data_IF_414648677600
#
_entry.id   IF_414648677600
#
_cell.length_a   1.000
_cell.length_b   1.000
_cell.length_c   1.000
_cell.angle_alpha   90.00
_cell.angle_beta   90.00
_cell.angle_gamma   90.00
#
_symmetry.space_group_name_H-M   'P 1'
#
loop_
_entity.id
_entity.type
_entity.pdbx_description
1 polymer ?
#
# COMPACT_ATOMS: atom_id res chain seq x y z
N UNK A 1 -3.22 28.62 15.84
CA UNK A 1 -4.21 27.81 14.89
C UNK A 1 -4.25 28.22 13.66
N UNK A 2 -3.99 27.38 12.39
CA UNK A 2 -3.65 28.12 11.10
C UNK A 2 -5.13 28.32 10.59
N UNK A 3 -5.11 29.61 10.15
CA UNK A 3 -6.46 29.89 9.75
C UNK A 3 -7.15 29.43 8.44
N UNK A 4 -7.49 27.68 8.38
CA UNK A 4 -8.23 27.60 6.99
C UNK A 4 -9.02 27.95 6.21
N UNK A 5 -10.13 28.29 7.08
CA UNK A 5 -11.32 29.27 6.36
C UNK A 5 -10.73 30.24 6.29
N UNK A 6 -10.17 31.18 6.70
CA UNK A 6 -9.32 32.04 5.91
C UNK A 6 -8.63 31.96 4.91
N UNK A 7 -7.74 31.15 4.21
CA UNK A 7 -7.33 30.46 2.90
C UNK A 7 -8.33 30.38 2.70
N UNK A 8 -9.39 29.16 2.78
CA UNK A 8 -10.66 29.28 1.74
C UNK A 8 -11.39 30.42 1.26
N UNK A 9 -11.50 31.15 2.05
CA UNK A 9 -12.55 32.17 1.52
C UNK A 9 -11.67 33.29 0.77
N UNK A 10 -10.34 33.07 0.82
CA UNK A 10 -9.56 33.93 -0.07
C UNK A 10 -9.43 33.47 -1.38
N UNK A 11 -9.86 32.17 -1.64
CA UNK A 11 -9.41 31.13 -2.91
C UNK A 11 -11.02 31.16 -3.05
N UNK A 12 -12.44 31.70 -2.47
CA UNK A 12 -13.63 31.73 -3.04
C UNK A 12 -14.18 30.80 -2.67
N UNK A 13 -13.90 29.90 -2.00
CA UNK A 13 -14.86 28.69 -1.06
C UNK A 13 -15.42 29.35 -0.09
N UNK A 14 -16.64 28.97 0.54
CA UNK A 14 -17.39 29.13 2.11
C UNK A 14 -16.51 28.60 2.97
N UNK A 15 -16.13 27.77 2.92
CA UNK A 15 -15.28 26.56 4.20
C UNK A 15 -14.55 26.05 3.86
N UNK A 16 -13.11 25.47 4.55
CA UNK A 16 -12.01 24.54 4.30
C UNK A 16 -12.79 23.37 3.63
N UNK A 17 -14.17 22.90 4.12
CA UNK A 17 -14.18 21.52 3.76
C UNK A 17 -14.49 21.63 2.34
N UNK A 18 -15.28 22.48 1.82
CA UNK A 18 -15.67 22.90 0.09
C UNK A 18 -14.52 22.82 -0.57
N UNK A 19 -13.48 23.94 0.14
CA UNK A 19 -12.05 23.74 -0.63
C UNK A 19 -11.43 22.81 -1.21
N UNK A 20 -11.14 21.67 0.51
CA UNK A 20 -10.79 20.52 0.07
C UNK A 20 -11.50 19.10 -0.62
N UNK A 21 -12.71 19.33 -0.47
CA UNK A 21 -13.49 18.63 -1.21
C UNK A 21 -13.62 18.84 -2.70
N UNK A 22 -13.69 20.20 -2.96
CA UNK A 22 -13.26 20.69 -4.49
C UNK A 22 -12.02 19.80 -4.64
N UNK A 23 -10.88 20.37 -4.38
CA UNK A 23 -9.47 19.85 -5.08
C UNK A 23 -9.52 18.24 -4.58
N UNK A 24 -9.56 17.54 -3.74
CA UNK A 24 -9.33 15.96 -3.70
C UNK A 24 -10.15 15.20 -4.62
N UNK A 25 -11.96 15.59 -4.69
CA UNK A 25 -12.69 14.43 -5.07
C UNK A 25 -12.80 15.18 -6.27
N UNK A 26 -13.22 16.52 -6.47
CA UNK A 26 -14.36 17.06 -7.71
C UNK A 26 -12.67 17.22 -8.70
N UNK A 27 -11.53 17.35 -8.60
CA UNK A 27 -10.57 18.16 -9.53
C UNK A 27 -9.72 16.53 -9.28
N UNK A 28 -9.87 15.82 -8.29
CA UNK A 28 -8.88 14.73 -8.28
C UNK A 28 -7.54 14.84 -8.02
N UNK A 29 -7.15 16.09 -7.39
CA UNK A 29 -5.89 16.11 -7.39
C UNK A 29 -4.95 15.31 -6.33
N UNK A 30 -3.85 15.40 -6.23
CA UNK A 30 -3.32 14.38 -4.86
C UNK A 30 -2.68 15.31 -4.36
N UNK A 31 -2.51 14.51 -3.22
CA UNK A 31 -2.51 15.42 -2.20
C UNK A 31 -0.83 15.83 -2.09
N UNK A 32 -0.47 16.05 -2.56
CA UNK A 32 1.26 16.42 -2.78
C UNK A 32 0.83 17.77 -3.88
N UNK A 33 -0.03 18.00 -4.53
CA UNK A 33 -0.85 18.86 -5.49
C UNK A 33 -1.31 19.92 -4.88
N UNK A 34 -2.22 19.30 -3.67
CA UNK A 34 -2.46 20.31 -3.07
C UNK A 34 -1.62 20.75 -1.97
N UNK A 35 -0.67 20.25 -1.19
CA UNK A 35 -0.06 20.21 -0.15
C UNK A 35 1.03 21.80 -1.45
N UNK A 36 1.50 21.48 -2.45
CA UNK A 36 2.21 22.65 -3.38
C UNK A 36 1.29 23.90 -3.63
N UNK A 37 0.24 23.13 -3.61
CA UNK A 37 -0.80 24.61 -4.17
C UNK A 37 -1.15 25.94 -2.99
N UNK A 38 -1.43 24.99 -1.66
CA UNK A 38 -1.33 25.69 -0.59
C UNK A 38 -0.42 25.92 0.42
N UNK A 39 0.45 26.02 -0.27
CA UNK A 39 1.94 25.99 0.71
C UNK A 39 2.38 25.22 1.77
N UNK A 40 1.94 24.21 1.89
CA UNK A 40 1.48 23.45 3.03
C UNK A 40 1.92 21.94 3.11
N UNK A 41 2.63 21.04 3.85
CA UNK A 41 2.95 19.60 4.19
C UNK A 41 1.94 18.91 3.54
N UNK A 42 2.80 17.40 3.23
CA UNK A 42 1.70 16.49 2.70
C UNK A 42 0.73 16.03 3.81
N UNK A 43 1.74 15.92 5.04
CA UNK A 43 0.88 15.31 6.31
C UNK A 43 0.10 16.43 6.88
N UNK A 44 -0.27 17.45 6.97
CA UNK A 44 -1.03 18.70 7.34
C UNK A 44 -2.01 18.54 6.68
N UNK A 45 -1.83 18.49 5.10
CA UNK A 45 -3.17 18.28 3.95
C UNK A 45 -3.95 16.80 4.49
N UNK A 46 -3.03 16.05 5.09
CA UNK A 46 -3.87 14.63 4.99
C UNK A 46 -4.76 14.56 6.50
N UNK A 47 -3.81 15.32 7.44
CA UNK A 47 -4.73 16.09 9.00
C UNK A 47 -5.50 16.51 8.50
N UNK A 48 -5.83 17.42 7.90
CA UNK A 48 -7.29 18.77 7.55
C UNK A 48 -8.38 17.77 6.63
N UNK A 49 -8.05 16.67 5.48
CA UNK A 49 -8.40 15.76 5.40
C UNK A 49 -9.49 14.93 5.98
N UNK A 50 -8.69 14.33 7.05
CA UNK A 50 -9.38 14.10 7.97
C UNK A 50 -10.34 14.41 8.84
N UNK A 51 -9.69 15.78 9.23
CA UNK A 51 -10.98 16.49 10.19
C UNK A 51 -11.89 16.98 9.25
N UNK A 52 -12.31 17.33 8.28
CA UNK A 52 -13.14 17.63 7.37
C UNK A 52 -14.29 16.20 7.01
N UNK A 53 -13.74 15.19 7.42
CA UNK A 53 -14.09 14.12 7.34
C UNK A 53 -14.04 13.59 5.53
N UNK A 54 -13.09 13.59 4.57
CA UNK A 54 -13.03 13.49 3.20
C UNK A 54 -12.06 12.58 3.42
N UNK A 55 -13.01 11.41 2.85
CA UNK A 55 -12.20 10.16 3.08
C UNK A 55 -11.42 9.88 1.73
N UNK A 56 -10.15 9.28 2.07
CA UNK A 56 -8.82 9.28 1.18
C UNK A 56 -9.39 7.86 0.57
N UNK A 57 -8.79 8.15 -0.51
CA UNK A 57 -8.53 7.15 -1.39
C UNK A 57 -7.91 6.04 -1.09
N UNK A 58 -7.95 4.59 -1.11
CA UNK A 58 -6.98 3.77 -0.05
C UNK A 58 -5.77 3.76 -0.55
N UNK A 59 -4.87 4.03 -0.05
CA UNK A 59 -3.25 3.91 -1.06
C UNK A 59 -2.86 2.45 -1.49
N UNK A 60 -2.02 2.38 -2.39
CA UNK A 60 -1.86 0.82 -3.07
C UNK A 60 -3.04 0.64 -4.32
N UNK A 61 -2.60 0.88 -5.64
CA UNK A 61 -3.14 -0.11 -6.31
C UNK A 61 -2.59 -0.86 -6.89
N UNK A 62 -3.11 -1.76 -7.69
CA UNK A 62 -3.01 -2.94 -8.04
C UNK A 62 -1.48 -3.70 -8.12
N UNK A 63 -0.60 -2.67 -8.20
CA UNK A 63 1.01 -2.84 -8.17
C UNK A 63 1.07 -2.24 -6.88
N UNK A 64 0.67 -2.24 -6.00
CA UNK A 64 1.25 -2.20 -4.30
C UNK A 64 1.97 -3.49 -4.20
N UNK A 65 3.50 -3.40 -4.05
CA UNK A 65 3.73 -4.69 -3.93
C UNK A 65 3.87 -5.41 -2.44
N UNK A 66 3.09 -4.65 -1.18
CA UNK A 66 3.19 -5.27 -0.21
C UNK A 66 1.57 -6.20 -0.52
N UNK A 67 0.38 -5.64 -1.21
CA UNK A 67 -0.49 -6.21 -1.48
C UNK A 67 -0.54 -7.50 -1.68
N UNK A 68 0.69 -7.35 -3.16
CA UNK A 68 0.88 -8.36 -4.00
C UNK A 68 1.66 -9.95 -3.33
N UNK A 69 2.71 -9.28 -2.34
CA UNK A 69 3.16 -10.28 -1.68
C UNK A 69 2.20 -10.90 -0.41
N UNK A 70 1.27 -10.01 0.23
CA UNK A 70 0.57 -10.77 0.87
C UNK A 70 -0.61 -11.97 0.41
N UNK A 71 -0.63 -11.79 -1.07
CA UNK A 71 -1.42 -12.61 -1.78
C UNK A 71 -0.90 -13.84 -1.91
N UNK A 72 0.60 -13.88 -2.54
CA UNK A 72 1.65 -14.79 -2.86
C UNK A 72 1.53 -15.63 -1.33
N UNK A 73 1.86 -14.98 -0.50
CA UNK A 73 1.90 -15.57 1.07
C UNK A 73 0.66 -16.19 1.12
N UNK A 74 -0.55 -15.87 1.13
CA UNK A 74 -1.74 -16.57 1.39
C UNK A 74 -1.98 -18.17 0.34
N UNK A 75 -0.87 -18.32 -0.29
CA UNK A 75 -1.10 -19.20 -1.44
C UNK A 75 -0.79 -20.50 -0.70
N UNK A 76 -0.69 -21.82 -1.16
CA UNK A 76 -0.23 -22.71 -0.78
C UNK A 76 1.48 -22.82 -1.15
N UNK A 77 2.31 -22.23 0.29
CA UNK A 77 3.55 -22.18 -0.06
C UNK A 77 4.58 -22.84 -0.93
N UNK A 78 3.93 -24.62 -0.93
CA UNK A 78 4.88 -25.47 -2.00
C UNK A 78 4.45 -25.09 -3.29
N UNK A 79 3.67 -25.02 -3.71
CA UNK A 79 3.03 -24.65 -5.25
C UNK A 79 4.41 -22.98 -5.13
N UNK A 80 4.33 -21.80 -4.36
CA UNK A 80 4.68 -20.92 -4.58
C UNK A 80 5.79 -20.79 -4.72
N UNK A 81 6.56 -21.99 -3.78
CA UNK A 81 8.05 -21.72 -4.14
C UNK A 81 8.83 -23.24 -5.40
N UNK A 82 7.83 -23.79 -5.59
CA UNK A 82 8.26 -25.37 -6.35
C UNK A 82 7.93 -24.90 -8.12
N UNK A 83 6.85 -24.33 -8.13
CA UNK A 83 6.39 -24.06 -9.51
C UNK A 83 6.99 -22.41 -10.52
N UNK A 84 6.89 -22.93 -11.79
CA UNK A 84 7.70 -21.89 -12.54
C UNK A 84 7.17 -20.09 -12.23
N UNK A 85 7.92 -19.87 -12.17
CA UNK A 85 7.68 -17.74 -12.12
C UNK A 85 6.60 -17.62 -12.71
N UNK A 86 6.64 -18.01 -13.56
CA UNK A 86 4.96 -17.48 -15.06
C UNK A 86 3.96 -18.19 -14.24
N UNK A 87 3.57 -19.55 -13.98
CA UNK A 87 2.50 -20.06 -13.49
C UNK A 87 2.12 -19.61 -12.15
N UNK A 88 2.81 -19.72 -11.32
CA UNK A 88 2.75 -18.80 -10.34
C UNK A 88 2.44 -16.98 -10.42
N UNK A 89 2.89 -16.58 -11.09
CA UNK A 89 2.42 -15.01 -11.64
C UNK A 89 0.67 -15.13 -12.22
N UNK A 90 0.46 -15.72 -13.43
CA UNK A 90 -0.32 -16.36 -13.44
C UNK A 90 -1.84 -16.33 -12.32
N UNK A 91 -1.06 -17.37 -12.27
CA UNK A 91 -2.66 -18.13 -10.93
C UNK A 91 -2.49 -16.85 -9.81
N UNK A 92 -2.12 -16.73 -9.48
CA UNK A 92 -1.45 -15.09 -8.66
C UNK A 92 -2.43 -13.64 -9.12
N UNK A 93 -2.34 -13.77 -10.11
CA UNK A 93 -2.53 -12.33 -10.62
C UNK A 93 -1.55 -11.35 -11.23
N UNK A 94 -0.34 -11.66 -10.51
CA UNK A 94 0.85 -10.63 -10.29
C UNK A 94 2.40 -10.59 -11.01
N UNK A 95 2.92 -9.88 -11.50
CA UNK A 95 4.34 -9.55 -12.39
C UNK A 95 5.00 -10.73 -11.95
N UNK A 96 5.74 -11.64 -12.36
CA UNK A 96 6.96 -12.45 -12.53
C UNK A 96 7.94 -11.79 -11.61
N UNK A 97 8.13 -10.39 -11.47
CA UNK A 97 9.31 -9.99 -10.88
C UNK A 97 8.63 -9.95 -9.55
N UNK A 98 7.59 -9.48 -9.26
CA UNK A 98 7.11 -9.62 -8.25
C UNK A 98 7.13 -10.77 -7.39
N UNK A 99 7.04 -12.13 -8.01
CA UNK A 99 7.59 -13.49 -7.44
C UNK A 99 8.50 -13.56 -7.39
N UNK A 100 9.39 -13.64 -8.53
CA UNK A 100 10.86 -13.17 -8.13
C UNK A 100 11.45 -12.83 -6.68
N UNK A 101 11.12 -11.67 -6.25
CA UNK A 101 11.41 -10.98 -5.54
C UNK A 101 11.00 -11.91 -4.13
N UNK A 102 9.75 -12.49 -4.36
CA UNK A 102 9.10 -12.73 -3.15
C UNK A 102 9.82 -13.79 -2.75
N UNK A 103 10.13 -14.56 -3.43
CA UNK A 103 10.73 -16.05 -3.40
C UNK A 103 12.27 -15.91 -2.86
N UNK A 104 13.07 -14.88 -3.32
CA UNK A 104 13.97 -14.64 -2.90
C UNK A 104 14.31 -14.34 -1.65
N UNK A 105 13.33 -13.23 -1.12
CA UNK A 105 13.09 -13.13 0.37
C UNK A 105 12.68 -14.02 1.34
N UNK A 106 12.17 -14.81 0.86
CA UNK A 106 11.57 -16.05 1.49
C UNK A 106 12.84 -17.04 1.84
N UNK A 107 13.55 -17.29 0.53
CA UNK A 107 14.96 -18.28 0.84
C UNK A 107 15.95 -17.76 1.65
N UNK A 108 16.03 -16.35 1.53
CA UNK A 108 17.24 -15.95 1.99
C UNK A 108 16.83 -15.69 3.52
N UNK A 109 15.78 -16.09 4.17
CA UNK A 109 15.36 -15.60 5.96
C UNK A 109 14.97 -14.60 6.28
N UNK A 110 15.01 -13.47 5.14
CA UNK A 110 14.42 -12.47 5.67
C UNK A 110 12.91 -12.33 6.05
N UNK A 111 11.83 -13.41 5.35
CA UNK A 111 10.81 -13.88 5.62
C UNK A 111 10.21 -14.95 6.86
N UNK A 112 11.44 -15.04 8.00
CA UNK A 112 11.38 -16.36 8.42
C UNK A 112 10.36 -15.67 9.49
N UNK A 113 9.92 -14.89 9.76
CA UNK A 113 8.70 -14.33 10.67
C UNK A 113 6.99 -14.73 10.44
N UNK A 114 7.32 -15.78 8.78
CA UNK A 114 5.53 -15.79 8.11
C UNK A 114 5.48 -17.66 8.33
N UNK A 115 6.63 -18.20 8.68
CA UNK A 115 6.39 -20.07 8.38
C UNK A 115 6.37 -20.66 9.58
N UNK A 116 6.48 -19.56 10.06
CA UNK A 116 6.21 -20.38 11.87
C UNK A 116 5.14 -20.56 12.51
N UNK A 117 4.15 -19.96 11.71
CA UNK A 117 2.81 -20.13 12.64
C UNK A 117 1.62 -21.02 12.03
N UNK A 118 2.16 -22.22 11.56
CA UNK A 118 1.84 -23.59 11.58
C UNK A 118 2.08 -24.18 12.54
N UNK A 119 1.47 -24.86 13.23
CA UNK A 119 1.37 -25.20 14.82
C UNK A 119 2.00 -26.51 13.94
N UNK A 120 3.41 -26.39 15.51
CA UNK A 120 4.60 -27.34 15.13
C UNK A 120 4.31 -28.94 15.43
N UNK A 121 3.71 -29.22 13.69
CA UNK A 121 3.98 -30.81 13.89
C UNK A 121 5.72 -31.28 13.07
N UNK A 122 6.31 -30.91 13.81
CA UNK A 122 7.72 -31.58 13.64
C UNK A 122 8.37 -31.41 12.19
N UNK A 123 8.34 -30.90 11.24
CA UNK A 123 9.01 -30.67 10.28
C UNK A 123 10.34 -29.76 10.19
N UNK A 124 11.22 -30.47 10.10
CA UNK A 124 13.09 -29.58 9.87
C UNK A 124 13.25 -28.58 9.10
N UNK A 125 13.73 -27.26 8.90
CA UNK A 125 14.25 -26.44 8.54
C UNK A 125 14.31 -27.12 6.99
N UNK A 126 13.30 -27.01 5.76
CA UNK A 126 13.71 -27.69 4.31
C UNK A 126 14.99 -27.62 3.61
N UNK A 127 15.80 -26.80 4.27
CA UNK A 127 17.32 -26.45 3.78
C UNK A 127 18.52 -27.15 4.06
N UNK A 128 18.36 -27.53 5.20
CA UNK A 128 19.81 -28.50 5.87
C UNK A 128 20.05 -29.50 5.36
N UNK A 129 19.24 -30.24 3.82
CA UNK A 129 19.93 -31.50 3.50
C UNK A 129 19.98 -31.46 2.10
N UNK A 130 20.68 -31.05 1.82
CA UNK A 130 21.53 -31.34 0.45
C UNK A 130 23.28 -31.14 0.64
#
# INVERSE_FOLDING_TARGET
MENWDGIARQLGYETEHDMLLDFYVREEMSIKRIALKLGAGTTTINRRLSICGITKKPKGGANNLARQKMKLHRMDQRFVMFAPLKEVAEISGTHTTTVYKYKKEVRGGKLDGLLHNQPGDGVEPLFDSF
#
